data_IF_060184764073
#
_entry.id   IF_060184764073
#
_cell.length_a   1.000
_cell.length_b   1.000
_cell.length_c   1.000
_cell.angle_alpha   90.00
_cell.angle_beta   90.00
_cell.angle_gamma   90.00
#
_symmetry.space_group_name_H-M   'P 1'
#
loop_
_entity.id
_entity.type
_entity.pdbx_description
1 polymer ?
#
# COMPACT_ATOMS: atom_id res chain seq x y z
N UNK A 1 -6.08 -10.69 -26.29
CA UNK A 1 -5.52 -9.56 -25.82
C UNK A 1 -4.51 -8.63 -26.45
N UNK A 2 -4.43 -7.46 -26.49
CA UNK A 2 -3.30 -7.03 -27.01
C UNK A 2 -2.23 -6.82 -25.70
N UNK A 3 -1.16 -6.95 -25.61
CA UNK A 3 0.46 -7.00 -24.48
C UNK A 3 0.24 -5.68 -24.81
N UNK A 4 -0.19 -4.77 -24.14
CA UNK A 4 -0.16 -3.30 -24.20
C UNK A 4 1.06 -3.35 -22.80
N UNK A 5 2.09 -2.69 -23.76
CA UNK A 5 3.41 -2.68 -22.81
C UNK A 5 3.45 -1.32 -21.74
N UNK A 6 3.96 -1.87 -20.56
CA UNK A 6 3.55 -1.16 -19.41
C UNK A 6 4.57 0.12 -19.56
N UNK A 7 3.72 1.52 -19.64
CA UNK A 7 4.26 2.35 -19.46
C UNK A 7 5.29 2.82 -18.24
N UNK A 8 6.17 3.47 -18.02
CA UNK A 8 7.30 4.04 -17.14
C UNK A 8 7.17 5.58 -16.81
N UNK A 9 7.38 6.36 -16.25
CA UNK A 9 7.59 7.44 -15.90
C UNK A 9 8.55 7.48 -14.44
N UNK A 10 9.71 8.24 -15.17
CA UNK A 10 10.27 8.37 -13.99
C UNK A 10 10.12 9.61 -13.34
N UNK A 11 10.37 9.69 -12.21
CA UNK A 11 10.05 11.00 -11.30
C UNK A 11 11.25 10.67 -9.73
N UNK A 12 10.99 12.53 -9.95
CA UNK A 12 12.00 12.45 -8.57
C UNK A 12 11.57 12.07 -7.20
N UNK A 13 11.92 11.15 -6.33
CA UNK A 13 11.24 10.46 -5.35
C UNK A 13 10.92 11.89 -4.09
N UNK A 14 12.06 13.14 -4.30
CA UNK A 14 11.66 13.64 -3.40
C UNK A 14 10.65 15.34 -3.82
N UNK A 15 10.92 15.61 -5.24
CA UNK A 15 10.18 16.81 -5.55
C UNK A 15 9.51 15.62 -6.90
N UNK A 16 8.51 14.71 -6.80
CA UNK A 16 7.83 14.33 -8.18
C UNK A 16 7.21 14.91 -8.85
N UNK A 17 7.27 14.85 -10.24
CA UNK A 17 6.74 15.97 -10.69
C UNK A 17 5.03 15.53 -10.86
N UNK A 18 4.26 16.60 -10.88
CA UNK A 18 3.20 17.05 -10.60
C UNK A 18 2.49 16.14 -11.83
N UNK A 19 2.87 16.08 -13.22
CA UNK A 19 2.20 15.56 -14.17
C UNK A 19 2.09 13.68 -14.06
N UNK A 20 3.71 13.46 -14.04
CA UNK A 20 3.24 12.34 -13.75
C UNK A 20 2.45 11.17 -12.52
N UNK A 21 2.70 12.28 -11.52
CA UNK A 21 1.27 11.90 -10.21
C UNK A 21 -0.13 12.21 -11.09
N UNK A 22 -0.34 12.90 -11.57
CA UNK A 22 -1.63 13.07 -11.86
C UNK A 22 -1.83 11.89 -13.16
N UNK A 23 -0.94 11.58 -13.98
CA UNK A 23 -1.05 10.58 -14.93
C UNK A 23 -1.32 9.02 -14.20
N UNK A 24 -0.43 8.57 -13.32
CA UNK A 24 -0.54 7.88 -12.32
C UNK A 24 -2.00 7.27 -12.06
N UNK A 25 -2.64 9.09 -10.67
CA UNK A 25 -3.99 9.18 -10.33
C UNK A 25 -4.80 8.75 -11.26
N UNK A 26 -4.81 9.11 -12.62
CA UNK A 26 -6.04 9.17 -13.42
C UNK A 26 -6.30 7.55 -13.92
N UNK A 27 -4.85 6.97 -13.66
CA UNK A 27 -4.79 5.02 -14.30
C UNK A 27 -5.46 4.85 -13.25
N UNK A 28 -5.32 5.17 -11.86
CA UNK A 28 -6.26 4.50 -10.90
C UNK A 28 -7.67 4.61 -10.91
N UNK A 29 -7.75 5.73 -11.15
CA UNK A 29 -9.49 6.23 -11.05
C UNK A 29 -9.97 5.56 -12.63
N UNK A 30 -9.11 5.34 -13.52
CA UNK A 30 -9.84 4.71 -14.82
C UNK A 30 -9.96 3.00 -14.27
N UNK A 31 -9.71 2.79 -13.25
CA UNK A 31 -9.29 0.84 -13.15
C UNK A 31 -7.89 0.24 -13.64
N UNK A 32 -7.26 1.22 -14.20
CA UNK A 32 -5.47 0.71 -14.15
C UNK A 32 -5.13 0.12 -13.19
N UNK A 33 -3.77 -0.31 -13.18
CA UNK A 33 -2.73 -0.93 -11.87
C UNK A 33 -1.20 0.06 -11.93
N UNK A 34 -1.03 0.66 -10.91
CA UNK A 34 -0.47 1.41 -10.93
C UNK A 34 1.16 0.53 -9.82
N UNK A 35 1.77 0.33 -10.58
CA UNK A 35 3.33 0.42 -9.75
C UNK A 35 3.88 1.69 -9.18
N UNK A 36 3.97 1.75 -7.77
CA UNK A 36 5.09 2.67 -7.29
C UNK A 36 5.17 2.67 -6.26
N UNK A 37 6.73 3.38 -5.67
CA UNK A 37 7.42 3.39 -4.87
C UNK A 37 6.69 3.72 -3.07
N UNK A 38 7.14 3.21 -2.59
CA UNK A 38 6.95 3.33 -0.82
C UNK A 38 8.51 3.23 -0.15
N UNK A 39 8.64 3.64 1.22
CA UNK A 39 10.21 3.56 1.83
C UNK A 39 10.47 1.83 1.77
N UNK A 40 9.45 1.42 2.13
CA UNK A 40 9.57 -0.32 2.18
C UNK A 40 9.65 -0.93 0.67
N UNK A 41 9.05 -1.28 -0.12
CA UNK A 41 8.76 -1.93 -1.33
C UNK A 41 7.94 -1.14 -2.22
N UNK A 42 7.91 -1.67 -3.52
CA UNK A 42 7.46 -1.07 -4.84
C UNK A 42 5.42 -1.40 -4.25
N UNK A 43 4.34 -0.74 -4.50
CA UNK A 43 3.22 -1.30 -4.28
C UNK A 43 2.92 -1.12 -5.55
N UNK A 44 1.10 -2.03 -5.63
CA UNK A 44 0.58 -1.91 -7.07
C UNK A 44 -0.55 -1.27 -6.56
N UNK A 45 -0.66 -0.14 -6.58
CA UNK A 45 -2.10 0.30 -6.82
C UNK A 45 -3.08 -0.12 -7.47
N UNK A 46 -4.44 0.10 -6.77
CA UNK A 46 -5.91 -0.60 -7.62
C UNK A 46 -6.74 -0.30 -6.81
N UNK A 47 -7.81 0.68 -7.57
CA UNK A 47 -8.85 1.69 -7.12
C UNK A 47 -10.15 0.23 -6.34
N UNK A 48 -10.29 0.27 -4.75
CA UNK A 48 -10.94 -0.27 -3.62
C UNK A 48 -11.79 -0.54 -4.29
N UNK A 49 -12.54 -0.28 -4.68
CA UNK A 49 -14.22 0.05 -4.89
C UNK A 49 -14.59 -0.10 -6.12
N UNK A 50 -13.37 -0.43 -7.14
CA UNK A 50 -13.55 -0.99 -8.72
C UNK A 50 -13.51 -2.53 -8.48
N UNK A 51 -14.76 -3.21 -8.79
CA UNK A 51 -14.45 -4.48 -9.04
C UNK A 51 -13.66 -5.22 -9.83
N UNK A 52 -13.35 -4.46 -11.00
CA UNK A 52 -13.03 -5.33 -11.94
C UNK A 52 -11.25 -4.71 -12.18
N UNK A 53 -11.15 -3.57 -11.33
CA UNK A 53 -9.37 -3.22 -11.12
C UNK A 53 -9.04 -4.43 -9.69
N UNK A 54 -9.94 -4.71 -8.85
CA UNK A 54 -9.36 -5.25 -7.96
C UNK A 54 -9.42 -7.01 -8.65
N UNK A 55 -10.17 -7.40 -9.19
CA UNK A 55 -10.18 -9.16 -10.03
C UNK A 55 -8.77 -8.82 -10.77
N UNK A 56 -8.77 -7.77 -11.65
CA UNK A 56 -7.40 -7.95 -12.54
C UNK A 56 -6.24 -7.67 -11.22
N UNK A 57 -6.19 -6.86 -10.22
CA UNK A 57 -5.10 -7.37 -9.28
C UNK A 57 -5.15 -8.49 -9.02
N UNK A 58 -5.49 -9.14 -8.37
CA UNK A 58 -5.75 -10.40 -7.95
C UNK A 58 -5.18 -11.30 -8.77
N UNK A 59 -5.65 -11.11 -9.97
CA UNK A 59 -5.18 -12.15 -11.33
C UNK A 59 -3.73 -11.67 -11.56
N UNK A 60 -3.45 -10.86 -11.64
CA UNK A 60 -1.76 -10.53 -12.11
C UNK A 60 -1.05 -10.67 -11.02
N UNK A 61 -1.31 -10.96 -10.06
CA UNK A 61 -0.44 -10.95 -8.70
C UNK A 61 -0.30 -12.18 -8.91
N UNK A 62 -1.73 -13.13 -9.35
CA UNK A 62 -1.71 -14.77 -8.84
C UNK A 62 -2.00 -14.59 -7.35
N UNK A 63 -2.86 -13.96 -6.75
CA UNK A 63 -3.18 -13.65 -5.54
C UNK A 63 -4.23 -14.73 -4.96
N UNK A 64 -4.22 -15.44 -3.64
CA UNK A 64 -5.32 -16.09 -3.68
C UNK A 64 -6.39 -14.77 -2.59
N UNK A 65 -7.78 -14.97 -2.59
CA UNK A 65 -8.57 -14.12 -2.75
C UNK A 65 -8.41 -14.14 -1.04
N UNK A 66 -7.88 -15.01 -0.27
CA UNK A 66 -8.48 -14.92 1.18
C UNK A 66 -7.34 -14.28 1.33
N UNK A 67 -6.25 -13.60 1.03
CA UNK A 67 -5.23 -12.41 1.33
C UNK A 67 -5.94 -11.41 1.26
N UNK A 68 -6.18 -10.25 2.24
CA UNK A 68 -6.86 -9.29 2.36
C UNK A 68 -5.84 -8.27 1.89
N UNK A 69 -5.82 -6.92 1.07
CA UNK A 69 -5.44 -5.81 0.76
C UNK A 69 -5.31 -5.05 1.91
N UNK A 70 -4.15 -4.35 1.52
CA UNK A 70 -4.22 -2.96 2.26
C UNK A 70 -4.50 -1.66 1.82
N UNK A 71 -4.95 -0.87 2.82
CA UNK A 71 -5.74 0.49 2.16
C UNK A 71 -4.64 1.34 2.48
N UNK A 72 -4.12 2.30 2.15
CA UNK A 72 -2.61 3.07 1.64
C UNK A 72 -3.77 4.46 1.36
N UNK A 73 -3.08 5.20 2.48
CA UNK A 73 -3.72 6.37 3.11
C UNK A 73 -2.81 7.49 3.02
N UNK A 74 -3.24 9.10 2.69
CA UNK A 74 -2.27 10.06 2.44
C UNK A 74 -2.62 11.37 3.72
N UNK A 75 -4.00 10.85 4.29
CA UNK A 75 -4.46 11.20 5.76
C UNK A 75 -5.60 10.69 6.13
N UNK A 76 -5.32 11.08 7.41
CA UNK A 76 -6.03 10.04 8.54
C UNK A 76 -7.43 10.09 8.53
N UNK A 77 -8.19 11.32 8.07
CA UNK A 77 -9.67 11.21 7.55
C UNK A 77 -9.82 9.89 6.54
N UNK A 78 -9.20 9.65 5.69
CA UNK A 78 -9.38 8.78 5.00
C UNK A 78 -9.99 7.37 5.65
N UNK A 79 -9.64 7.01 7.08
CA UNK A 79 -10.04 5.73 7.74
C UNK A 79 -11.40 5.62 7.70
N UNK A 80 -11.30 7.16 8.50
CA UNK A 80 -13.29 7.38 8.90
C UNK A 80 -14.13 7.09 7.30
N UNK A 81 -13.56 7.61 6.08
CA UNK A 81 -14.33 7.53 4.78
C UNK A 81 -14.37 5.94 4.76
N UNK A 82 -13.52 5.12 5.19
CA UNK A 82 -13.51 3.84 5.12
C UNK A 82 -14.39 3.18 6.21
N UNK A 83 -15.46 3.77 6.80
CA UNK A 83 -16.04 3.18 8.03
C UNK A 83 -15.50 2.49 8.99
N UNK A 84 -14.17 2.62 9.27
CA UNK A 84 -13.45 2.64 10.55
C UNK A 84 -13.40 3.50 11.28
N UNK A 85 -12.97 3.53 12.70
CA UNK A 85 -12.41 4.65 13.87
C UNK A 85 -11.08 3.90 14.68
N UNK A 86 -10.41 4.82 15.10
CA UNK A 86 -8.81 4.71 15.84
C UNK A 86 -9.27 4.06 16.95
N UNK A 87 -8.47 2.71 17.37
CA UNK A 87 -8.60 2.25 18.75
C UNK A 87 -7.36 3.68 19.43
N UNK A 88 -7.34 3.34 20.77
CA UNK A 88 -6.32 4.12 21.78
C UNK A 88 -5.22 3.56 21.64
N UNK A 89 -4.64 2.08 21.34
CA UNK A 89 -3.73 1.65 20.47
C UNK A 89 -3.70 2.40 19.03
N UNK A 90 -4.18 2.12 18.10
CA UNK A 90 -4.16 2.34 16.91
C UNK A 90 -3.42 4.06 16.92
N UNK A 91 -4.04 4.45 18.13
CA UNK A 91 -3.74 6.41 17.76
C UNK A 91 -1.88 6.24 18.16
N UNK A 92 -2.02 5.88 19.36
CA UNK A 92 -0.69 5.91 19.71
C UNK A 92 0.48 5.18 18.72
N UNK A 93 -0.01 3.81 18.15
CA UNK A 93 0.76 3.46 17.29
C UNK A 93 0.80 4.55 15.62
N UNK A 94 0.12 5.07 15.36
CA UNK A 94 -0.29 6.22 14.58
C UNK A 94 0.85 7.21 14.50
N UNK A 95 0.70 7.58 16.08
CA UNK A 95 1.52 8.98 15.47
C UNK A 95 2.35 8.57 16.25
N UNK A 96 3.61 7.45 16.36
CA UNK A 96 4.83 7.22 16.50
C UNK A 96 5.44 6.49 15.20
N UNK A 97 4.44 5.97 14.49
CA UNK A 97 4.75 5.10 13.37
C UNK A 97 4.17 5.29 11.95
N UNK A 98 3.66 6.54 11.60
CA UNK A 98 3.00 6.92 10.50
C UNK A 98 3.40 8.65 10.07
N UNK A 99 3.78 8.74 9.43
CA UNK A 99 4.13 7.82 7.79
C UNK A 99 5.03 6.68 8.17
N UNK A 100 5.33 5.57 7.82
CA UNK A 100 5.96 5.04 7.90
C UNK A 100 5.53 3.51 7.59
N UNK A 101 7.00 2.33 8.17
CA UNK A 101 6.55 1.09 7.56
C UNK A 101 5.53 0.46 8.13
N UNK A 102 4.40 0.65 9.32
CA UNK A 102 3.77 -0.17 9.38
C UNK A 102 2.10 -0.05 9.19
N UNK A 103 1.36 -1.58 8.97
CA UNK A 103 -0.24 -1.75 8.63
C UNK A 103 -0.89 -1.80 10.10
N UNK A 104 -1.42 -0.76 10.50
CA UNK A 104 -2.73 -1.19 11.27
C UNK A 104 -3.53 -1.66 10.48
N UNK A 105 -4.17 -2.38 11.27
CA UNK A 105 -5.44 -3.41 11.06
C UNK A 105 -6.75 -2.64 12.48
N UNK A 106 -7.69 -1.95 11.49
CA UNK A 106 -8.64 -1.71 12.54
C UNK A 106 -10.15 -2.31 12.05
N UNK A 107 -11.07 -2.37 13.16
CA UNK A 107 -12.26 -2.96 12.85
C UNK A 107 -13.72 -2.00 12.50
N UNK A 108 -13.93 -1.92 11.01
CA UNK A 108 -15.11 -1.06 10.51
C UNK A 108 -16.40 -1.42 11.73
N UNK A 109 -17.04 -0.30 11.26
CA UNK A 109 -18.52 -0.80 11.48
C UNK A 109 -19.44 -1.95 10.98
N UNK A 110 -19.31 -2.27 9.80
CA UNK A 110 -19.48 -3.65 9.45
C UNK A 110 -18.98 -5.01 9.87
N UNK A 111 -18.16 -4.96 10.89
CA UNK A 111 -17.06 -5.75 12.07
C UNK A 111 -16.12 -6.70 10.78
N UNK A 112 -15.89 -6.27 9.85
CA UNK A 112 -14.93 -6.45 8.84
C UNK A 112 -13.29 -5.94 9.27
N UNK A 113 -12.58 -6.89 9.46
CA UNK A 113 -11.13 -5.80 9.44
C UNK A 113 -10.19 -5.46 8.34
N UNK A 114 -10.04 -4.35 8.61
CA UNK A 114 -9.37 -3.63 7.04
C UNK A 114 -8.23 -2.87 8.03
N UNK A 115 -6.91 -3.12 6.97
CA UNK A 115 -5.27 -3.28 7.28
C UNK A 115 -5.45 -1.31 6.86
N UNK A 116 -4.68 -0.60 7.23
CA UNK A 116 -3.81 0.86 6.65
C UNK A 116 -3.03 1.22 6.79
N UNK A 117 -2.35 1.72 6.12
CA UNK A 117 -0.99 2.32 6.19
C UNK A 117 -0.60 3.35 5.69
N UNK A 118 0.11 4.31 5.95
CA UNK A 118 0.36 5.84 5.75
C UNK A 118 2.27 5.30 5.56
N UNK A 119 2.34 5.13 4.39
CA UNK A 119 3.87 4.88 3.96
C UNK A 119 4.88 6.59 3.91
N UNK A 120 5.92 6.68 4.16
CA UNK A 120 6.75 7.22 4.55
C UNK A 120 7.68 7.96 3.23
N UNK A 121 6.72 7.95 2.35
CA UNK A 121 7.15 8.74 0.78
C UNK A 121 6.14 9.33 -0.04
N UNK A 122 7.25 10.47 -0.78
CA UNK A 122 6.45 12.18 -1.34
C UNK A 122 5.56 11.30 -2.58
N UNK A 123 6.14 10.58 -2.89
CA UNK A 123 5.86 9.36 -4.40
C UNK A 123 4.24 8.99 -4.02
N UNK A 124 4.38 8.24 -3.49
CA UNK A 124 3.09 7.11 -2.68
C UNK A 124 2.40 8.30 -1.77
N UNK A 125 2.29 9.52 -1.26
CA UNK A 125 1.32 10.27 -0.31
C UNK A 125 1.06 11.22 -1.32
N UNK A 126 1.37 11.72 -2.21
CA UNK A 126 0.90 12.01 -3.73
C UNK A 126 0.11 11.72 -4.57
N UNK A 127 0.42 10.62 -5.19
CA UNK A 127 -0.03 9.52 -5.69
C UNK A 127 -1.90 9.15 -5.27
N UNK A 128 -1.87 8.43 -4.13
CA UNK A 128 -2.79 8.65 -3.41
C UNK A 128 -3.63 9.76 -2.93
N UNK A 129 -2.94 10.52 -2.73
CA UNK A 129 -3.49 12.21 -2.46
C UNK A 129 -4.47 12.66 -3.96
N UNK A 130 -4.02 12.42 -4.82
CA UNK A 130 -4.04 12.35 -6.38
C UNK A 130 -5.39 12.09 -6.67
N UNK A 131 -4.92 10.49 -6.42
CA UNK A 131 -5.86 9.65 -6.64
C UNK A 131 -7.96 10.44 -6.59
N UNK A 132 -8.05 10.46 -5.40
CA UNK A 132 -9.18 11.11 -4.51
C UNK A 132 -10.25 9.93 -4.93
N UNK A 133 -9.95 8.45 -4.84
CA UNK A 133 -10.24 7.48 -4.37
C UNK A 133 -9.90 6.57 -3.29
N UNK A 134 -10.42 5.71 -2.95
CA UNK A 134 -9.53 4.61 -2.33
C UNK A 134 -8.93 3.34 -2.80
N UNK A 135 -7.69 3.73 -2.47
CA UNK A 135 -6.33 2.98 -2.97
C UNK A 135 -6.03 1.64 -2.11
N UNK A 136 -5.73 0.40 -2.58
CA UNK A 136 -5.41 -0.57 -1.84
C UNK A 136 -4.22 -0.82 -2.78
N UNK A 137 -2.75 -0.83 -2.10
CA UNK A 137 -1.80 -1.32 -2.55
C UNK A 137 -0.84 -2.55 -1.89
N UNK A 138 -0.82 -3.83 -2.33
CA UNK A 138 -0.08 -4.59 -1.96
C UNK A 138 1.27 -4.89 -2.86
N UNK A 139 2.23 -5.40 -2.31
CA UNK A 139 3.80 -5.07 -2.69
C UNK A 139 3.48 -5.70 -4.73
N UNK A 140 4.35 -4.99 -5.14
CA UNK A 140 4.34 -5.16 -6.59
C UNK A 140 5.26 -6.76 -7.47
N UNK A 141 4.59 -7.04 -7.06
CA UNK A 141 5.41 -8.78 -7.40
C UNK A 141 4.64 -10.29 -7.38
N UNK A 142 4.31 -11.22 -8.05
CA UNK A 142 3.95 -12.08 -7.85
C UNK A 142 3.67 -12.82 -6.75
N UNK A 143 2.47 -13.35 -5.98
CA UNK A 143 2.62 -14.03 -5.01
C UNK A 143 3.51 -15.17 -4.52
N UNK A 144 4.05 -15.26 -3.61
CA UNK A 144 4.89 -15.54 -2.77
C UNK A 144 6.60 -15.13 -3.30
N UNK A 145 6.73 -14.40 -4.55
CA UNK A 145 8.20 -13.77 -4.98
C UNK A 145 8.87 -12.51 -3.85
N UNK A 146 9.65 -12.73 -3.80
CA UNK A 146 10.37 -11.94 -3.44
C UNK A 146 9.67 -10.39 -3.73
N UNK A 147 9.47 -9.38 -3.09
CA UNK A 147 8.82 -8.11 -2.81
C UNK A 147 10.06 -7.11 -3.79
N UNK A 148 9.34 -6.21 -4.66
CA UNK A 148 10.65 -5.82 -5.48
C UNK A 148 10.94 -4.46 -4.57
N UNK A 149 12.35 -3.58 -4.76
CA UNK A 149 12.78 -2.66 -4.43
C UNK A 149 13.09 -1.72 -5.53
N UNK A 150 13.06 -2.06 -6.62
CA UNK A 150 12.89 -1.03 -8.01
C UNK A 150 11.96 -0.90 -9.26
N UNK A 151 11.55 -0.23 -9.78
CA UNK A 151 10.76 -0.07 -10.72
C UNK A 151 11.27 -1.45 -12.43
N UNK A 152 12.38 -1.69 -11.95
CA UNK A 152 13.24 -3.10 -13.30
C UNK A 152 12.64 -4.04 -12.50
N UNK A 153 12.71 -4.25 -10.97
CA UNK A 153 11.95 -5.40 -10.67
C UNK A 153 10.52 -6.22 -10.73
N UNK A 154 10.13 -4.43 -10.49
CA UNK A 154 8.58 -4.53 -10.84
C UNK A 154 8.24 -4.98 -11.98
N UNK A 155 9.07 -4.57 -13.10
CA UNK A 155 8.91 -5.13 -14.50
C UNK A 155 9.36 -5.97 -15.22
N UNK A 156 10.46 -6.82 -14.47
CA UNK A 156 10.74 -8.20 -14.42
C UNK A 156 9.22 -8.71 -13.95
N UNK A 157 8.76 -9.03 -12.84
CA UNK A 157 7.79 -9.70 -12.56
C UNK A 157 6.49 -9.37 -12.93
N UNK A 158 5.81 -8.06 -13.27
CA UNK A 158 4.55 -7.66 -14.03
C UNK A 158 4.76 -7.01 -15.36
N UNK A 159 5.36 -6.78 -15.81
CA UNK A 159 5.44 -6.10 -17.32
C UNK A 159 4.78 -6.82 -18.21
N UNK A 160 3.75 -5.91 -18.59
CA UNK A 160 2.82 -6.29 -19.77
C UNK A 160 1.82 -6.74 -19.25
N UNK A 161 1.55 -6.57 -17.83
CA UNK A 161 0.19 -7.29 -17.04
C UNK A 161 -0.29 -5.62 -16.38
N UNK A 162 0.62 -4.58 -16.17
CA UNK A 162 -0.09 -3.58 -15.31
C UNK A 162 0.23 -2.43 -16.73
N UNK A 163 -0.30 -1.09 -15.96
CA UNK A 163 -0.36 -0.09 -17.15
C UNK A 163 0.25 0.72 -17.00
N UNK A 164 1.04 0.96 -15.53
CA UNK A 164 2.35 2.13 -15.26
C UNK A 164 3.05 1.44 -13.96
N UNK A 165 4.70 2.28 -14.12
CA UNK A 165 5.33 2.50 -13.02
C UNK A 165 5.83 4.13 -12.95
N UNK A 166 5.30 4.35 -11.80
CA UNK A 166 6.27 5.31 -11.44
C UNK A 166 7.13 5.19 -10.45
N UNK A 167 8.48 5.58 -11.81
CA UNK A 167 10.10 5.10 -10.99
C UNK A 167 10.81 6.09 -10.44
N UNK A 168 10.53 5.85 -8.99
CA UNK A 168 11.21 6.78 -8.20
C UNK A 168 12.82 6.55 -7.28
N UNK A 169 12.79 5.12 -8.39
CA UNK A 169 14.35 4.50 -8.06
C UNK A 169 14.47 3.63 -6.84
N UNK A 170 15.33 3.10 -6.08
CA UNK A 170 15.32 2.20 -5.06
C UNK A 170 14.60 2.56 -3.76
N UNK A 171 13.93 1.56 -2.99
CA UNK A 171 13.33 1.62 -1.90
C UNK A 171 14.20 1.55 -0.56
N UNK A 172 14.33 2.55 0.59
CA UNK A 172 15.13 2.68 1.42
C UNK A 172 15.91 1.07 2.10
N UNK A 173 14.36 0.91 2.70
CA UNK A 173 14.26 -0.28 3.67
C UNK A 173 13.98 -1.56 3.17
N UNK A 174 13.36 -1.59 2.04
CA UNK A 174 13.85 -3.32 1.27
C UNK A 174 13.12 -3.99 2.24
N UNK A 175 12.24 -4.07 3.33
CA UNK A 175 11.54 -5.00 4.06
C UNK A 175 10.09 -4.48 3.75
N UNK A 176 9.14 -6.01 3.85
CA UNK A 176 7.21 -5.29 4.12
C UNK A 176 7.35 -4.67 4.88
N UNK A 177 6.27 -4.16 5.50
CA UNK A 177 5.90 -3.16 7.09
C UNK A 177 5.38 -4.49 7.82
N UNK A 178 5.37 -4.03 8.96
CA UNK A 178 4.94 -4.86 9.93
C UNK A 178 3.41 -4.74 9.95
N UNK A 179 2.89 -5.60 10.09
CA UNK A 179 1.42 -5.80 10.35
C UNK A 179 1.16 -5.86 11.26
N UNK A 180 -0.11 -5.34 12.79
CA UNK A 180 -0.39 -5.12 13.96
C UNK A 180 -2.36 -5.07 13.42
N UNK A 181 -2.65 -6.08 14.21
CA UNK A 181 -4.01 -6.06 14.47
C UNK A 181 -4.28 -5.00 15.71
N UNK A 182 -4.70 -4.40 15.72
CA UNK A 182 -5.44 -3.67 17.17
C UNK A 182 -6.69 -3.70 17.38
N UNK A 183 -7.90 -4.13 16.52
CA UNK A 183 -9.34 -4.30 16.83
C UNK A 183 -9.27 -5.50 17.74
N UNK A 184 -8.29 -5.61 18.23
CA UNK A 184 -8.53 -6.84 19.72
C UNK A 184 -7.49 -6.27 21.17
N UNK A 185 -7.48 -6.62 22.03
CA UNK A 185 -6.62 -6.44 23.02
C UNK A 185 -6.36 -7.75 23.87
N UNK A 186 -5.25 -7.80 24.45
CA UNK A 186 -3.72 -7.26 23.73
C UNK A 186 -4.09 -6.94 22.08
N UNK A 187 -2.69 -6.18 21.42
CA UNK A 187 -2.89 -6.60 19.65
C UNK A 187 -2.19 -7.10 19.45
N UNK A 188 -2.40 -7.62 18.41
CA UNK A 188 -1.99 -9.25 17.90
C UNK A 188 -0.81 -8.61 16.72
N UNK A 189 1.01 -9.01 16.37
CA UNK A 189 1.67 -9.10 15.44
C UNK A 189 1.24 -10.16 14.38
N UNK A 190 0.58 -9.31 13.02
CA UNK A 190 -0.03 -10.65 12.03
C UNK A 190 1.57 -11.10 11.11
N UNK A 191 2.31 -10.19 11.08
CA UNK A 191 3.20 -10.46 10.43
C UNK A 191 4.36 -9.25 10.83
N UNK A 192 5.82 -9.42 11.26
CA UNK A 192 6.76 -8.84 11.59
C UNK A 192 7.44 -8.42 10.20
N UNK A 193 7.74 -7.09 10.22
CA UNK A 193 8.40 -6.46 8.95
C UNK A 193 9.35 -5.71 9.09
N UNK A 194 9.88 -4.53 8.79
CA UNK A 194 10.57 -3.58 9.06
C UNK A 194 10.76 -2.93 10.66
N UNK A 195 9.33 -3.29 11.18
CA UNK A 195 9.38 -2.93 12.57
C UNK A 195 9.23 -3.81 13.68
N UNK A 196 10.52 -4.00 14.49
CA UNK A 196 10.52 -5.65 15.25
C UNK A 196 9.22 -5.30 16.41
N UNK A 197 9.08 -6.62 17.23
CA UNK A 197 8.04 -6.81 17.35
C UNK A 197 8.14 -5.96 18.85
N UNK A 198 9.47 -6.33 19.45
CA UNK A 198 9.81 -5.25 21.15
C UNK A 198 10.01 -3.94 20.30
N UNK A 199 9.61 -3.35 19.50
CA UNK A 199 9.85 -1.93 19.26
C UNK A 199 8.36 -1.43 19.27
N UNK A 200 7.27 -2.58 19.50
CA UNK A 200 6.18 -2.27 19.15
C UNK A 200 5.55 -1.92 21.17
N UNK A 201 6.04 -3.07 20.97
CA UNK A 201 5.83 -3.44 22.55
C UNK A 201 5.89 -2.57 23.56
N UNK A 202 7.07 -1.43 23.51
CA UNK A 202 7.06 -0.51 24.40
C UNK A 202 6.80 0.71 24.51
N UNK A 203 5.33 0.31 23.10
CA UNK A 203 4.34 1.70 23.53
C UNK A 203 2.65 1.08 23.49
N UNK A 204 2.52 -0.40 23.37
CA UNK A 204 1.03 -0.97 23.57
C UNK A 204 1.15 -1.99 24.23
N UNK A 205 0.42 -2.94 24.49
CA UNK A 205 0.38 -4.94 25.44
C UNK A 205 0.05 -5.53 23.75
N UNK A 206 1.35 -5.98 23.41
CA UNK A 206 0.75 -6.93 22.34
C UNK A 206 1.33 -8.81 23.15
N UNK A 207 -0.13 -9.35 22.37
CA UNK A 207 0.05 -10.77 22.53
C UNK A 207 1.11 -11.75 22.20
#
# INVERSE_FOLDING_TARGET
>A
MRSSKTAVLKVDPRRPDAAAIACGARVIREGGLVGFPTETVYGLAAHRSDRKAIDRLYAVKKRSRGKPLTVHISDMTMIRSAGCRMTGSGKILAKNFWPGPLTILLKSAGGRKIGFRMPANTVALRLIAASKVPVVAPSANLSGKRPPTSAAAVLKGLGGKIDLVLDGGRTAVGIESTVIDVSVSPAVILREGAIKARVLAKFIDIA
#
